data_IF_132480063304
#
_entry.id   IF_132480063304
#
_cell.length_a   1.000
_cell.length_b   1.000
_cell.length_c   1.000
_cell.angle_alpha   90.00
_cell.angle_beta   90.00
_cell.angle_gamma   90.00
#
_symmetry.space_group_name_H-M   'P 1'
#
loop_
_entity.id
_entity.type
_entity.pdbx_description
1 polymer ?
#
# COMPACT_ATOMS: atom_id res chain seq x y z
N UNK A 1 7.35 -6.22 -25.82
CA UNK A 1 6.87 -6.18 -24.45
C UNK A 1 6.78 -5.48 -23.86
N UNK A 2 5.45 -6.08 -22.98
CA UNK A 2 4.77 -4.89 -22.12
C UNK A 2 5.51 -5.09 -20.79
N UNK A 3 5.73 -4.41 -19.58
CA UNK A 3 6.75 -4.15 -19.26
C UNK A 3 5.73 -5.18 -17.71
N UNK A 4 6.33 -5.82 -17.05
CA UNK A 4 5.78 -6.56 -16.18
C UNK A 4 5.92 -5.27 -14.53
N UNK A 5 6.17 -4.71 -14.90
CA UNK A 5 6.06 -3.32 -13.52
C UNK A 5 5.76 -2.16 -13.80
N UNK A 6 4.89 -1.33 -12.86
CA UNK A 6 4.65 -0.52 -13.45
C UNK A 6 5.79 0.95 -13.92
N UNK A 7 5.50 1.99 -14.59
CA UNK A 7 5.70 2.44 -14.66
C UNK A 7 6.63 3.86 -13.86
N UNK A 8 5.91 3.78 -12.61
CA UNK A 8 6.20 4.61 -11.29
C UNK A 8 6.26 3.40 -10.08
N UNK A 9 7.52 4.15 -9.65
CA UNK A 9 7.73 3.57 -7.97
C UNK A 9 6.85 4.00 -6.70
N UNK A 10 5.67 4.33 -7.18
CA UNK A 10 4.63 5.37 -6.09
C UNK A 10 3.23 4.89 -6.27
N UNK A 11 3.08 4.50 -5.14
CA UNK A 11 1.68 4.07 -4.94
C UNK A 11 1.39 5.28 -4.18
N UNK A 12 -0.56 5.18 -4.78
CA UNK A 12 -1.62 6.25 -3.88
C UNK A 12 -2.05 4.97 -2.34
N UNK A 13 -2.04 5.45 -1.60
CA UNK A 13 -3.19 4.90 -0.35
C UNK A 13 -4.00 6.12 0.10
N UNK A 14 -5.70 5.38 0.75
CA UNK A 14 -6.16 6.46 1.63
C UNK A 14 -5.24 7.47 2.84
N UNK A 15 -6.04 8.59 2.66
CA UNK A 15 -5.84 9.75 3.82
C UNK A 15 -5.67 9.05 5.11
N UNK A 16 -4.49 9.50 5.59
CA UNK A 16 -4.32 9.09 7.76
C UNK A 16 -3.65 8.04 7.54
N UNK A 17 -3.21 6.94 6.80
CA UNK A 17 -2.17 5.85 6.81
C UNK A 17 -1.19 6.12 6.73
N UNK A 18 -0.56 6.86 5.95
CA UNK A 18 1.08 7.49 5.69
C UNK A 18 2.67 7.10 6.76
N UNK A 19 1.72 7.28 8.19
CA UNK A 19 2.56 7.10 9.32
C UNK A 19 2.68 5.32 9.52
N UNK A 20 1.80 4.96 9.33
CA UNK A 20 1.74 3.66 9.05
C UNK A 20 2.24 2.87 7.95
N UNK A 21 2.45 3.29 6.63
CA UNK A 21 2.91 2.99 5.20
C UNK A 21 4.09 3.23 5.26
N UNK A 22 4.89 4.27 6.42
CA UNK A 22 6.35 4.68 6.31
C UNK A 22 7.26 3.37 6.06
N UNK A 23 6.70 2.48 6.89
CA UNK A 23 7.17 1.14 7.48
C UNK A 23 7.96 0.24 6.29
N UNK A 24 6.59 0.17 4.80
CA UNK A 24 6.74 -0.38 4.04
C UNK A 24 8.40 -0.61 3.32
N UNK A 25 8.64 -1.59 2.96
CA UNK A 25 9.95 -1.71 2.50
C UNK A 25 9.99 -2.74 0.56
N UNK A 26 9.04 -3.42 0.39
CA UNK A 26 8.18 -4.28 -0.48
C UNK A 26 6.44 -3.66 -0.98
N UNK A 27 6.54 -3.81 -2.07
CA UNK A 27 5.32 -3.99 -2.84
C UNK A 27 5.17 -4.93 -3.12
N UNK A 28 4.11 -5.76 -2.79
CA UNK A 28 3.29 -6.95 -3.19
C UNK A 28 2.23 -6.74 -4.72
N UNK A 29 2.34 -7.49 -5.33
CA UNK A 29 1.73 -7.39 -6.79
C UNK A 29 1.14 -9.02 -7.43
N UNK A 30 -0.33 -8.64 -7.19
CA UNK A 30 -1.23 -9.55 -7.65
C UNK A 30 -1.35 -9.94 -9.21
N UNK A 31 -1.42 -10.56 -10.28
CA UNK A 31 -1.96 -10.65 -11.61
C UNK A 31 -3.39 -10.98 -11.75
N UNK A 32 -4.02 -10.03 -12.39
CA UNK A 32 -5.66 -10.54 -12.90
C UNK A 32 -5.35 -11.18 -13.70
N UNK A 33 -6.65 -11.72 -14.25
CA UNK A 33 -6.98 -12.82 -15.21
C UNK A 33 -6.71 -12.47 -16.60
N UNK A 34 -6.47 -10.85 -16.82
CA UNK A 34 -6.27 -10.41 -17.86
C UNK A 34 -4.43 -10.25 -17.91
N UNK A 35 -3.78 -10.31 -17.08
CA UNK A 35 -2.44 -10.64 -17.04
C UNK A 35 -1.71 -9.28 -16.50
N UNK A 36 -2.41 -8.29 -16.32
CA UNK A 36 -2.07 -7.14 -15.42
C UNK A 36 -1.59 -6.93 -13.85
N UNK A 37 -0.52 -6.27 -13.70
CA UNK A 37 -0.50 -6.01 -12.36
C UNK A 37 -0.59 -5.45 -11.40
N UNK A 38 -1.39 -6.00 -10.55
CA UNK A 38 -2.65 -5.04 -9.80
C UNK A 38 -1.24 -4.86 -8.08
N UNK A 39 -1.39 -3.82 -7.93
CA UNK A 39 -1.12 -3.64 -6.14
C UNK A 39 -1.99 -4.45 -5.67
N UNK A 40 -1.66 -5.63 -4.51
CA UNK A 40 -2.38 -5.92 -3.48
C UNK A 40 -2.28 -5.37 -1.90
N UNK A 41 -0.59 -5.32 -1.60
CA UNK A 41 -0.43 -5.35 -0.72
C UNK A 41 1.08 -4.26 0.02
N UNK A 42 1.22 -3.33 0.62
CA UNK A 42 2.57 -3.16 1.00
C UNK A 42 3.13 -4.00 2.23
N UNK A 43 4.53 -4.32 2.00
CA UNK A 43 5.06 -5.08 2.96
C UNK A 43 5.96 -4.99 3.79
N UNK A 44 6.25 -4.89 5.35
CA UNK A 44 7.18 -4.35 5.66
C UNK A 44 8.74 -5.37 5.60
N UNK A 45 9.86 -5.15 6.26
CA UNK A 45 11.28 -5.65 5.79
C UNK A 45 11.27 -7.07 5.90
N UNK A 46 10.62 -8.28 6.99
CA UNK A 46 10.27 -9.30 6.57
C UNK A 46 9.21 -10.12 5.95
N UNK A 47 8.85 -9.12 4.59
CA UNK A 47 7.75 -9.22 4.02
C UNK A 47 6.30 -9.80 5.21
N UNK A 48 6.42 -8.89 5.70
CA UNK A 48 5.14 -9.12 6.79
C UNK A 48 4.25 -8.63 6.72
N UNK A 49 2.66 -8.62 6.47
CA UNK A 49 1.55 -7.63 6.61
C UNK A 49 1.97 -6.59 7.81
N UNK A 50 1.64 -4.94 7.08
CA UNK A 50 1.41 -3.97 7.83
C UNK A 50 -0.26 -3.77 8.78
N UNK A 51 -1.17 -4.20 7.75
CA UNK A 51 -2.51 -4.41 8.17
C UNK A 51 -2.62 -2.92 8.66
N UNK A 52 -2.23 -1.88 7.89
CA UNK A 52 -3.24 -0.58 8.08
C UNK A 52 -3.93 0.04 8.01
N UNK A 53 -4.78 -1.08 6.74
CA UNK A 53 -6.42 -0.51 6.91
C UNK A 53 -7.03 -1.30 8.22
N UNK A 54 -6.51 -2.23 8.81
CA UNK A 54 -7.04 -2.97 9.74
C UNK A 54 -6.81 -2.16 11.24
N UNK A 55 -5.81 -1.05 10.98
CA UNK A 55 -6.12 -0.22 12.58
C UNK A 55 -7.31 0.79 12.75
N UNK A 56 -7.64 0.56 13.92
CA UNK A 56 -9.36 1.15 14.05
C UNK A 56 -8.85 2.55 13.80
N UNK A 57 -9.57 3.55 13.58
CA UNK A 57 -9.84 4.67 13.16
C UNK A 57 -9.35 5.46 12.00
N UNK A 58 -8.33 4.65 11.18
CA UNK A 58 -7.87 5.48 10.28
C UNK A 58 -8.88 6.25 9.55
N UNK A 59 -10.35 5.89 9.34
CA UNK A 59 -11.15 6.69 8.16
C UNK A 59 -11.34 8.14 9.27
N UNK A 60 -11.55 8.11 10.77
CA UNK A 60 -11.60 9.04 11.34
C UNK A 60 -11.03 10.56 10.98
N UNK A 61 -9.79 10.27 10.61
CA UNK A 61 -9.05 11.40 10.16
C UNK A 61 -8.16 11.93 10.94
N UNK A 62 -7.43 12.79 10.34
CA UNK A 62 -6.42 13.47 12.00
C UNK A 62 -7.36 14.73 11.40
N UNK A 63 -8.14 14.66 12.82
CA UNK A 63 -9.28 15.96 13.11
C UNK A 63 -8.83 15.89 14.89
N UNK A 64 -6.85 15.84 15.17
CA UNK A 64 -6.70 16.37 16.35
C UNK A 64 -5.62 17.11 16.22
N UNK A 65 -5.45 17.98 15.85
CA UNK A 65 -4.55 18.71 15.61
C UNK A 65 -4.57 20.14 14.94
N UNK A 66 -6.01 20.82 15.22
CA UNK A 66 -6.64 21.84 15.12
C UNK A 66 -7.18 22.62 16.67
#
# INVERSE_FOLDING_TARGET
MQALYPASRSFLFAEGLAQCYEKAKYAEFKVNSKGEAILFELRGEQLQPLNCEKQKNWWEGTIKDL
#
